data_IF_114666374411
#
_entry.id   IF_114666374411
#
_cell.length_a   1.000
_cell.length_b   1.000
_cell.length_c   1.000
_cell.angle_alpha   90.00
_cell.angle_beta   90.00
_cell.angle_gamma   90.00
#
_symmetry.space_group_name_H-M   'P 1'
#
loop_
_entity.id
_entity.type
_entity.pdbx_description
1 polymer ?
#
# COMPACT_ATOMS: atom_id res chain seq x y z
N UNK A 1 18.64 2.85 4.28
CA UNK A 1 18.54 1.79 3.41
C UNK A 1 18.47 2.52 1.54
N UNK A 2 17.86 3.84 1.62
CA UNK A 2 17.96 4.60 -0.08
C UNK A 2 17.13 4.17 -0.98
N UNK A 3 16.13 2.99 -0.74
CA UNK A 3 15.04 2.65 -1.57
C UNK A 3 14.64 3.25 -2.29
N UNK A 4 13.90 4.40 -1.33
CA UNK A 4 12.99 5.19 -1.80
C UNK A 4 13.77 6.74 -2.64
N UNK A 5 14.79 6.92 -2.01
CA UNK A 5 15.82 7.67 -3.08
C UNK A 5 16.19 6.89 -4.72
N UNK A 6 16.30 5.55 -4.90
CA UNK A 6 16.71 5.16 -6.18
C UNK A 6 15.29 4.88 -6.90
N UNK A 7 14.06 4.53 -6.44
CA UNK A 7 13.02 4.76 -6.86
C UNK A 7 12.48 5.96 -7.34
N UNK A 8 12.95 7.07 -6.73
CA UNK A 8 12.66 8.97 -7.00
C UNK A 8 13.54 9.42 -7.99
N UNK A 9 14.92 8.82 -8.11
CA UNK A 9 15.62 9.07 -9.14
C UNK A 9 15.33 8.09 -10.66
N UNK A 10 14.58 7.14 -10.83
CA UNK A 10 13.66 6.12 -11.56
C UNK A 10 12.67 7.14 -11.91
N UNK A 11 12.29 7.62 -11.23
CA UNK A 11 10.88 8.72 -11.41
C UNK A 11 11.24 9.37 -12.62
N UNK A 12 12.26 10.26 -11.96
CA UNK A 12 12.55 11.25 -12.40
C UNK A 12 13.44 11.08 -13.62
N UNK A 13 14.19 10.18 -13.82
CA UNK A 13 14.28 9.92 -15.44
C UNK A 13 13.60 9.47 -16.33
N UNK A 14 12.88 8.89 -16.00
CA UNK A 14 11.66 8.39 -16.81
C UNK A 14 10.81 9.40 -17.14
N UNK A 15 10.75 10.20 -16.25
CA UNK A 15 9.99 11.93 -16.34
C UNK A 15 9.90 12.21 -17.77
N UNK A 16 11.42 12.17 -18.24
CA UNK A 16 11.69 12.78 -19.05
C UNK A 16 11.12 12.23 -20.19
N UNK A 17 11.06 11.35 -20.59
CA UNK A 17 11.38 10.02 -21.76
C UNK A 17 10.01 9.62 -21.25
N UNK A 18 9.68 8.05 -20.88
CA UNK A 18 8.23 7.19 -20.80
C UNK A 18 7.44 7.81 -20.27
N UNK A 19 7.36 8.79 -19.33
CA UNK A 19 6.12 9.37 -18.77
C UNK A 19 5.54 10.87 -19.21
N UNK A 20 6.26 10.80 -20.29
CA UNK A 20 6.69 12.54 -21.57
C UNK A 20 4.47 12.56 -21.31
N UNK A 21 4.58 13.85 -20.74
CA UNK A 21 2.40 13.72 -21.41
C UNK A 21 1.49 12.51 -20.60
N UNK A 22 2.23 12.48 -19.20
CA UNK A 22 1.41 11.06 -18.50
C UNK A 22 1.50 11.87 -17.20
N UNK A 23 0.85 10.93 -16.17
CA UNK A 23 0.52 11.11 -14.84
C UNK A 23 1.58 9.89 -14.26
N UNK A 24 2.06 10.97 -12.84
CA UNK A 24 2.72 9.64 -12.25
C UNK A 24 2.45 10.36 -10.58
N UNK A 25 1.71 9.06 -9.97
CA UNK A 25 1.07 8.95 -8.55
C UNK A 25 2.01 8.33 -7.74
N UNK A 26 2.44 9.54 -6.56
CA UNK A 26 3.05 9.15 -5.07
C UNK A 26 2.33 8.91 -4.55
N UNK A 27 1.92 7.84 -3.82
CA UNK A 27 0.68 6.98 -2.67
C UNK A 27 1.60 7.15 -1.50
N UNK A 28 1.66 8.02 -0.58
CA UNK A 28 2.24 7.78 0.76
C UNK A 28 1.39 8.17 2.18
N UNK A 29 1.55 7.23 3.30
CA UNK A 29 0.81 7.13 4.65
C UNK A 29 -0.54 7.55 3.96
N UNK A 30 -1.44 7.46 5.33
CA UNK A 30 -2.58 8.01 5.35
C UNK A 30 -2.69 9.37 5.80
N UNK A 31 -1.90 10.03 6.01
CA UNK A 31 -1.57 11.54 6.04
C UNK A 31 -0.92 12.14 5.09
N UNK A 32 -1.18 12.97 4.45
CA UNK A 32 -0.67 13.59 3.20
C UNK A 32 0.76 13.77 2.87
N UNK A 33 0.88 14.43 4.72
CA UNK A 33 2.53 15.14 4.79
C UNK A 33 3.21 14.29 4.76
N UNK A 34 3.20 12.76 4.71
CA UNK A 34 4.35 11.39 4.37
C UNK A 34 4.24 11.67 2.85
N UNK A 35 3.24 11.73 2.03
CA UNK A 35 3.47 11.93 0.43
C UNK A 35 3.59 13.33 -0.11
N UNK A 36 4.02 14.06 0.48
CA UNK A 36 4.31 15.69 0.45
C UNK A 36 5.63 15.24 0.57
N UNK A 37 6.69 14.64 1.72
CA UNK A 37 7.91 14.49 1.96
C UNK A 37 8.36 13.50 0.74
N UNK A 38 8.38 12.85 -0.04
CA UNK A 38 8.53 12.36 -0.95
C UNK A 38 8.35 13.08 -2.41
N UNK A 39 7.42 13.71 -2.30
CA UNK A 39 6.99 15.07 -3.78
C UNK A 39 8.41 16.11 -3.56
N UNK A 40 8.72 16.38 -2.18
CA UNK A 40 9.54 17.36 -1.71
C UNK A 40 10.97 16.85 -2.03
N UNK A 41 11.18 15.55 -1.91
CA UNK A 41 12.35 15.20 -2.34
C UNK A 41 12.96 14.96 -3.64
N UNK A 42 11.52 14.38 -4.34
CA UNK A 42 11.69 14.40 -6.00
C UNK A 42 11.89 16.15 -6.34
N UNK A 43 11.16 16.57 -5.82
CA UNK A 43 11.24 18.51 -6.53
C UNK A 43 12.89 18.59 -5.80
N UNK A 44 13.84 18.48 -5.15
CA UNK A 44 14.97 18.34 -5.17
C UNK A 44 15.99 17.85 -5.92
N UNK A 45 15.76 17.13 -6.62
CA UNK A 45 16.43 16.69 -7.46
C UNK A 45 16.54 17.13 -8.71
N UNK A 46 15.20 17.61 -8.89
CA UNK A 46 15.27 18.67 -10.49
C UNK A 46 15.22 19.89 -10.31
N UNK A 47 16.33 20.23 -9.06
CA UNK A 47 16.75 21.47 -8.66
C UNK A 47 18.07 21.50 -9.52
N UNK A 48 18.91 20.42 -10.19
CA UNK A 48 19.84 20.21 -11.00
C UNK A 48 19.48 20.78 -12.56
N UNK A 49 18.27 20.48 -12.40
CA UNK A 49 17.77 20.62 -14.10
C UNK A 49 16.44 21.72 -14.00
N UNK A 50 16.86 22.78 -13.57
CA UNK A 50 15.45 24.10 -13.16
C UNK A 50 14.67 24.38 -14.57
N UNK A 51 14.95 23.97 -15.40
CA UNK A 51 14.53 24.71 -17.18
C UNK A 51 13.67 23.55 -16.92
N UNK A 52 13.54 22.46 -16.92
CA UNK A 52 12.65 21.29 -16.87
C UNK A 52 11.41 21.49 -16.35
N UNK A 53 11.31 22.07 -15.09
CA UNK A 53 10.19 21.98 -14.37
C UNK A 53 9.28 23.06 -14.66
N UNK A 54 8.55 23.01 -15.11
CA UNK A 54 6.92 24.06 -15.81
C UNK A 54 6.77 24.69 -14.02
N UNK A 55 6.33 23.91 -13.69
CA UNK A 55 5.51 24.67 -12.49
C UNK A 55 6.29 22.86 -10.77
N UNK A 56 6.57 24.10 -9.92
CA UNK A 56 6.90 24.05 -8.82
C UNK A 56 6.37 23.24 -7.74
N UNK A 57 6.43 22.49 -6.62
CA UNK A 57 5.09 21.95 -5.94
C UNK A 57 4.48 22.89 -5.52
N UNK A 58 3.07 22.73 -6.19
CA UNK A 58 1.99 23.90 -5.92
C UNK A 58 0.85 22.69 -5.37
N UNK A 59 0.27 22.63 -4.09
CA UNK A 59 -0.83 21.79 -3.42
C UNK A 59 -0.02 20.49 -3.25
N UNK A 60 -0.27 19.37 -4.07
CA UNK A 60 0.28 18.34 -4.23
C UNK A 60 1.29 17.74 -5.40
N UNK A 61 1.72 18.58 -6.50
CA UNK A 61 1.80 18.36 -7.90
C UNK A 61 3.19 19.17 -8.07
N UNK A 62 3.51 18.67 -9.04
CA UNK A 62 5.01 19.46 -10.02
C UNK A 62 4.62 18.90 -11.26
N UNK A 63 5.11 20.03 -12.23
CA UNK A 63 4.63 19.34 -13.71
C UNK A 63 5.49 20.12 -14.19
N UNK A 64 6.23 19.20 -15.32
CA UNK A 64 7.31 19.39 -16.35
C UNK A 64 7.05 19.75 -17.56
N UNK A 65 7.73 20.40 -17.86
CA UNK A 65 7.34 21.17 -19.69
C UNK A 65 7.43 20.37 -20.56
N UNK A 66 7.65 19.13 -20.35
CA UNK A 66 6.90 18.05 -21.52
C UNK A 66 5.05 17.23 -21.10
N UNK A 67 4.51 18.12 -20.30
CA UNK A 67 3.17 17.68 -19.97
C UNK A 67 3.60 16.80 -18.53
N UNK A 68 4.32 16.11 -18.33
CA UNK A 68 4.35 15.28 -17.21
C UNK A 68 3.84 15.42 -15.79
N UNK A 69 2.52 15.02 -15.34
CA UNK A 69 2.27 15.93 -13.72
C UNK A 69 2.67 14.61 -12.82
N UNK A 70 3.41 15.16 -11.93
CA UNK A 70 3.50 14.30 -10.17
C UNK A 70 2.92 14.53 -9.39
N UNK A 71 2.13 14.05 -9.02
CA UNK A 71 1.16 14.18 -8.18
C UNK A 71 1.12 13.31 -7.17
N UNK A 72 1.11 13.49 -5.52
CA UNK A 72 1.10 12.87 -3.98
C UNK A 72 -0.46 12.69 -4.03
N UNK A 73 -0.42 11.50 -3.03
CA UNK A 73 -1.92 11.43 -2.96
C UNK A 73 -1.66 10.08 -1.50
N UNK A 74 -2.89 10.87 -0.45
CA UNK A 74 -2.46 9.60 0.97
C UNK A 74 -3.19 8.37 0.57
N UNK A 75 -2.70 7.58 1.00
CA UNK A 75 -3.37 6.32 0.52
C UNK A 75 -4.92 6.05 1.11
N UNK A 76 -5.50 6.09 0.23
CA UNK A 76 -7.10 5.53 -0.05
C UNK A 76 -7.69 5.08 -0.90
N UNK A 77 -8.78 4.38 -1.15
CA UNK A 77 -9.24 4.24 -2.29
C UNK A 77 -9.87 4.98 -3.35
N UNK A 78 -9.96 6.17 -3.12
CA UNK A 78 -10.07 7.37 -4.11
C UNK A 78 -8.72 8.13 -4.84
N UNK A 79 -7.52 7.67 -4.52
CA UNK A 79 -6.32 8.06 -4.45
C UNK A 79 -6.04 8.05 -6.28
N UNK A 80 -6.64 7.51 -6.81
CA UNK A 80 -6.73 7.48 -8.36
C UNK A 80 -7.88 7.61 -9.20
N UNK A 81 -9.02 8.36 -8.62
CA UNK A 81 -10.05 8.34 -9.29
C UNK A 81 -9.95 9.44 -10.06
N UNK A 82 -10.06 9.22 -11.20
CA UNK A 82 -10.35 10.08 -12.67
C UNK A 82 -9.53 10.10 -13.79
N UNK A 83 -8.96 11.12 -14.78
CA UNK A 83 -8.65 10.97 -15.98
C UNK A 83 -7.18 10.41 -15.73
N UNK A 84 -7.52 8.71 -16.61
CA UNK A 84 -6.55 7.98 -16.26
C UNK A 84 -5.05 7.73 -16.52
N UNK A 85 -4.29 8.18 -17.54
CA UNK A 85 -3.29 8.63 -18.40
C UNK A 85 -2.03 8.22 -16.42
N UNK A 86 -2.01 7.16 -15.94
CA UNK A 86 -1.01 6.75 -14.82
C UNK A 86 0.37 6.12 -16.12
N UNK A 87 1.41 6.83 -15.90
CA UNK A 87 2.27 5.64 -16.63
C UNK A 87 3.37 5.79 -14.92
N UNK A 88 3.66 5.86 -13.91
CA UNK A 88 3.82 5.49 -13.06
C UNK A 88 2.86 5.38 -11.63
N UNK A 89 2.91 4.70 -10.82
CA UNK A 89 2.27 4.32 -9.60
C UNK A 89 3.55 3.80 -8.15
N UNK A 90 3.72 4.75 -7.69
CA UNK A 90 5.05 4.50 -6.39
C UNK A 90 4.38 5.00 -5.31
N UNK A 91 4.53 3.47 -4.20
CA UNK A 91 3.91 3.48 -3.03
C UNK A 91 4.52 2.94 -2.00
N UNK A 92 5.31 4.09 -1.65
CA UNK A 92 6.02 4.54 -0.31
C UNK A 92 5.53 3.72 1.12
N UNK A 93 6.27 3.75 1.79
CA UNK A 93 5.54 2.68 3.10
C UNK A 93 4.51 1.91 3.24
N UNK A 94 4.32 1.14 2.29
CA UNK A 94 3.25 0.59 2.20
C UNK A 94 2.68 -0.06 3.17
N UNK A 95 3.60 -1.17 4.02
CA UNK A 95 3.20 -1.80 4.98
C UNK A 95 2.98 -1.07 6.17
N UNK A 96 3.82 -0.10 5.84
CA UNK A 96 3.25 0.84 7.59
C UNK A 96 2.47 1.48 7.42
N UNK A 97 1.16 1.64 6.68
CA UNK A 97 0.03 2.86 6.29
C UNK A 97 -0.52 2.31 7.41
N UNK A 98 -1.59 2.88 8.20
CA UNK A 98 -2.52 2.78 9.55
C UNK A 98 -3.75 2.50 8.30
N UNK A 99 -4.01 1.00 7.67
CA UNK A 99 -5.20 0.90 7.40
C UNK A 99 -5.06 -0.80 8.12
N UNK A 100 -6.53 -1.11 8.36
CA UNK A 100 -6.54 -2.44 8.92
C UNK A 100 -6.30 -3.62 7.80
N UNK A 101 -6.95 -3.00 6.30
CA UNK A 101 -6.95 -3.93 5.53
C UNK A 101 -5.87 -2.93 3.60
N UNK A 102 -5.52 -3.37 3.53
CA UNK A 102 -4.92 -2.06 2.12
C UNK A 102 -5.32 -2.73 1.09
N UNK A 103 -6.45 -4.17 1.07
CA UNK A 103 -6.63 -4.26 -0.25
C UNK A 103 -7.66 -3.42 -1.27
N UNK A 104 -8.58 -2.68 -0.95
CA UNK A 104 -9.33 -1.59 -1.19
C UNK A 104 -8.43 -0.33 -2.40
N UNK A 105 -7.31 -0.36 -1.32
CA UNK A 105 -5.89 0.58 -2.18
C UNK A 105 -5.48 -0.14 -3.27
N UNK A 106 -5.34 -1.09 -3.08
CA UNK A 106 -4.75 -2.25 -4.21
C UNK A 106 -5.72 -2.14 -5.66
N UNK A 107 -7.04 -2.97 -5.33
CA UNK A 107 -7.89 -2.82 -5.93
C UNK A 107 -8.27 -1.57 -6.81
N UNK A 108 -8.12 -0.42 -6.36
CA UNK A 108 -8.33 0.80 -7.18
C UNK A 108 -7.07 0.69 -8.27
N UNK A 109 -5.72 0.50 -7.82
CA UNK A 109 -4.51 0.79 -8.20
C UNK A 109 -4.48 -0.37 -9.47
N UNK A 110 -3.99 -1.35 -9.37
CA UNK A 110 -3.76 -2.53 -10.03
C UNK A 110 -4.38 -2.69 -11.51
N UNK A 111 -5.87 -2.22 -11.30
CA UNK A 111 -6.63 -2.29 -12.49
C UNK A 111 -6.21 -1.30 -13.47
N UNK A 112 -5.53 0.52 -13.01
CA UNK A 112 -4.95 1.13 -13.86
C UNK A 112 -3.27 1.24 -13.67
N UNK A 113 -3.07 0.27 -13.15
CA UNK A 113 -1.61 -0.24 -13.64
C UNK A 113 -1.45 -1.02 -14.98
N UNK A 114 -2.38 -2.23 -14.94
CA UNK A 114 -2.74 -3.09 -16.04
C UNK A 114 -3.43 -2.08 -17.17
N UNK A 115 -4.07 -1.75 -17.19
CA UNK A 115 -4.51 -0.99 -18.43
C UNK A 115 -4.10 -0.04 -19.05
N UNK A 116 -2.82 0.05 -18.18
CA UNK A 116 -2.22 1.12 -18.87
C UNK A 116 -0.70 1.13 -19.34
N UNK A 117 -0.11 -0.23 -18.58
CA UNK A 117 1.26 -0.85 -18.71
C UNK A 117 2.01 0.30 -17.77
N UNK A 118 1.77 1.17 -16.82
CA UNK A 118 1.97 1.64 -15.95
C UNK A 118 3.16 0.92 -15.21
N UNK A 119 4.51 1.54 -14.74
CA UNK A 119 5.94 1.12 -14.29
C UNK A 119 5.02 1.08 -12.86
N UNK A 120 5.00 -0.16 -11.99
CA UNK A 120 4.46 0.13 -10.46
C UNK A 120 6.06 -0.31 -9.35
N UNK A 121 5.43 0.66 -8.52
CA UNK A 121 6.59 0.05 -7.48
C UNK A 121 6.15 0.29 -6.39
N UNK A 122 6.77 -0.89 -5.31
CA UNK A 122 6.45 -0.86 -3.90
C UNK A 122 7.47 -1.31 -2.89
N UNK A 123 7.58 0.19 -2.28
CA UNK A 123 8.48 0.23 -1.18
C UNK A 123 8.05 0.07 0.38
N UNK A 124 8.84 -0.80 1.08
CA UNK A 124 8.22 -1.14 2.32
C UNK A 124 9.42 -1.65 3.59
N UNK A 125 9.32 -1.59 4.40
CA UNK A 125 9.77 -2.57 5.50
C UNK A 125 8.69 -3.66 5.89
N UNK A 126 9.04 -4.59 5.63
CA UNK A 126 7.81 -5.62 6.07
C UNK A 126 6.75 -5.34 7.54
N UNK A 127 5.57 -5.42 7.49
CA UNK A 127 4.92 -5.21 8.56
C UNK A 127 3.76 -6.07 8.91
N UNK A 128 3.69 -7.58 9.88
CA UNK A 128 2.74 -8.10 9.70
C UNK A 128 2.33 -8.63 8.44
N UNK A 129 1.39 -9.87 9.18
CA UNK A 129 1.48 -10.92 7.72
C UNK A 129 -0.32 -10.75 7.14
N UNK A 130 -0.62 -9.45 7.46
CA UNK A 130 -2.48 -9.45 7.28
C UNK A 130 -2.34 -8.64 5.60
N UNK A 131 -1.23 -7.57 5.65
CA UNK A 131 -1.30 -6.41 4.21
C UNK A 131 -0.66 -6.83 2.82
N UNK A 132 -1.08 -6.77 1.90
CA UNK A 132 -0.75 -6.75 0.14
C UNK A 132 0.52 -7.14 0.29
N UNK A 133 1.27 -6.27 1.48
CA UNK A 133 2.95 -6.74 1.28
C UNK A 133 3.76 -7.72 1.49
N UNK A 134 2.81 -8.85 2.58
CA UNK A 134 3.27 -9.99 3.45
C UNK A 134 2.31 -11.25 1.84
N UNK A 135 1.31 -10.78 0.79
CA UNK A 135 0.59 -11.37 0.32
C UNK A 135 1.52 -11.84 -1.07
N UNK A 136 2.16 -10.46 -1.42
CA UNK A 136 2.86 -10.51 -2.81
C UNK A 136 4.24 -10.99 -2.51
N UNK A 137 4.73 -11.33 -1.30
CA UNK A 137 6.14 -11.89 -0.76
C UNK A 137 5.34 -13.38 -0.89
N UNK A 138 4.35 -13.74 -0.15
CA UNK A 138 4.67 -15.41 -0.41
C UNK A 138 4.06 -15.88 -1.77
N UNK A 139 3.38 -14.82 -2.55
CA UNK A 139 3.20 -14.82 -4.03
C UNK A 139 2.92 -13.75 -4.63
N UNK A 140 4.07 -13.80 -5.45
CA UNK A 140 4.67 -12.60 -6.19
C UNK A 140 3.41 -12.51 -7.25
N UNK A 141 3.24 -13.32 -8.03
CA UNK A 141 2.10 -13.43 -9.37
C UNK A 141 2.92 -12.28 -10.41
N UNK A 142 2.72 -10.71 -10.63
CA UNK A 142 3.12 -10.22 -11.56
C UNK A 142 4.70 -9.04 -10.97
N UNK A 143 4.52 -9.49 -10.27
CA UNK A 143 5.99 -8.84 -9.15
C UNK A 143 7.17 -9.06 -9.20
N UNK A 144 7.70 -8.48 -9.48
CA UNK A 144 9.30 -9.15 -9.46
C UNK A 144 10.07 -8.40 -7.48
N UNK A 145 10.76 -9.41 -6.75
CA UNK A 145 10.87 -8.82 -5.39
C UNK A 145 12.60 -8.55 -5.55
N UNK A 146 12.88 -7.58 -4.88
CA UNK A 146 13.81 -7.01 -4.16
C UNK A 146 13.96 -6.93 -3.06
N UNK A 147 14.61 -7.46 -1.78
CA UNK A 147 15.08 -7.59 -0.34
C UNK A 147 16.29 -6.98 -0.27
N UNK A 148 16.39 -6.14 0.53
CA UNK A 148 17.90 -5.18 0.85
C UNK A 148 17.77 -5.06 2.34
N UNK A 149 18.66 -5.78 3.18
CA UNK A 149 18.92 -5.61 4.77
C UNK A 149 20.42 -4.70 4.79
N UNK A 150 20.56 -4.39 6.06
CA UNK A 150 21.23 -3.14 6.10
C UNK A 150 22.95 -3.42 6.06
N UNK A 151 22.73 -5.28 5.74
CA UNK A 151 24.23 -5.44 5.62
C UNK A 151 24.62 -5.32 4.32
N UNK A 152 23.77 -5.07 3.18
CA UNK A 152 24.23 -4.64 2.37
C UNK A 152 24.42 -3.21 2.07
N UNK A 153 24.71 -2.50 3.43
CA UNK A 153 25.29 -0.73 3.32
C UNK A 153 26.80 -1.07 3.86
N UNK A 154 26.95 -2.08 4.23
CA UNK A 154 28.00 -2.64 4.66
C UNK A 154 29.80 -2.18 3.71
N UNK A 155 30.18 -1.09 4.18
CA UNK A 155 31.56 -0.26 3.56
C UNK A 155 31.07 0.57 2.37
N UNK A 156 29.72 0.95 2.19
CA UNK A 156 29.13 1.94 1.22
C UNK A 156 28.64 3.41 2.17
N UNK A 157 27.62 2.78 2.84
CA UNK A 157 26.92 3.83 3.74
C UNK A 157 27.54 3.69 5.60
N UNK A 158 27.53 2.51 5.80
CA UNK A 158 27.86 2.40 7.35
C UNK A 158 28.98 1.74 7.48
N UNK A 159 29.77 1.99 8.58
CA UNK A 159 30.71 0.85 8.64
C UNK A 159 29.81 -0.58 9.57
N UNK A 160 30.65 -1.38 9.34
CA UNK A 160 30.04 -2.67 10.02
C UNK A 160 29.92 -2.23 11.55
N UNK A 161 30.47 -1.47 12.24
CA UNK A 161 30.07 -1.18 13.96
C UNK A 161 29.04 -0.51 14.50
N UNK A 162 28.99 0.37 12.88
CA UNK A 162 27.32 1.12 12.92
C UNK A 162 26.19 0.44 12.58
N UNK A 163 26.51 -0.58 11.93
CA UNK A 163 25.56 -1.40 11.92
C UNK A 163 25.00 -1.94 12.99
N UNK A 164 26.52 -2.93 13.48
CA UNK A 164 25.63 -3.66 15.14
C UNK A 164 25.50 -2.66 15.90
N UNK A 165 25.86 -1.86 15.65
CA UNK A 165 25.28 -0.76 16.92
C UNK A 165 23.43 -0.12 16.66
N UNK A 166 23.35 -0.23 15.46
CA UNK A 166 22.21 -0.04 14.84
C UNK A 166 20.93 -1.35 15.36
N UNK A 167 21.69 -2.30 14.87
CA UNK A 167 20.76 -3.60 14.96
C UNK A 167 21.01 -3.90 17.17
N UNK A 168 21.70 -3.56 17.76
CA UNK A 168 21.54 -3.69 19.22
C UNK A 168 20.53 -2.55 19.62
N UNK A 169 20.23 -1.41 19.26
CA UNK A 169 19.26 -0.38 19.48
C UNK A 169 17.97 -0.87 20.26
N UNK A 170 17.63 -1.01 20.99
CA UNK A 170 16.11 -0.58 21.67
C UNK A 170 15.20 0.37 21.03
N UNK A 171 15.45 1.20 20.53
CA UNK A 171 14.58 2.76 20.15
C UNK A 171 13.53 2.14 19.15
N UNK A 172 14.24 1.48 18.31
CA UNK A 172 13.40 0.56 17.20
C UNK A 172 13.33 -0.56 16.88
N UNK A 173 12.48 -1.62 16.11
CA UNK A 173 12.46 -2.82 15.64
C UNK A 173 13.55 -3.13 14.77
N UNK A 174 14.48 -3.71 15.02
CA UNK A 174 15.84 -3.81 14.33
C UNK A 174 15.28 -4.97 13.29
N UNK A 175 14.86 -5.55 13.33
CA UNK A 175 14.09 -7.04 12.86
C UNK A 175 13.32 -6.73 12.00
N UNK A 176 12.37 -5.67 12.14
CA UNK A 176 11.52 -5.00 11.01
C UNK A 176 12.28 -4.16 10.02
N UNK A 177 12.90 -3.12 10.67
CA UNK A 177 13.16 -1.93 10.00
C UNK A 177 14.92 -2.09 9.72
N UNK A 178 15.89 -3.00 9.88
CA UNK A 178 16.71 -3.50 9.53
C UNK A 178 16.92 -4.51 8.74
N UNK A 179 16.62 -5.94 8.97
CA UNK A 179 16.53 -6.87 8.85
C UNK A 179 15.22 -7.41 8.12
N UNK A 180 14.17 -6.56 7.32
CA UNK A 180 13.14 -6.90 6.71
C UNK A 180 12.25 -8.59 7.36
N UNK A 181 12.50 -8.30 8.28
CA UNK A 181 11.41 -9.64 9.19
C UNK A 181 9.96 -9.03 9.34
N UNK A 182 9.13 -10.18 8.98
CA UNK A 182 7.84 -10.10 9.71
C UNK A 182 7.49 -10.07 10.89
N UNK A 183 7.11 -9.37 11.44
CA UNK A 183 6.46 -9.56 12.98
C UNK A 183 5.11 -9.24 13.31
N UNK A 184 4.60 -10.66 13.72
CA UNK A 184 2.97 -10.16 13.94
C UNK A 184 3.08 -8.58 15.52
N UNK A 185 2.01 -7.89 15.06
CA UNK A 185 2.42 -6.70 16.10
C UNK A 185 2.43 -6.79 17.13
N UNK A 186 3.25 -6.01 18.30
CA UNK A 186 3.40 -6.38 19.54
C UNK A 186 2.07 -5.27 20.61
N UNK A 187 1.34 -4.53 19.49
CA UNK A 187 0.08 -3.99 19.81
C UNK A 187 -1.40 -4.52 20.03
N UNK A 188 -1.21 -6.18 20.13
CA UNK A 188 -1.94 -6.89 20.25
C UNK A 188 -2.00 -6.47 22.00
N UNK A 189 -2.63 -6.02 22.01
CA UNK A 189 -3.11 -5.87 23.68
C UNK A 189 -3.67 -7.37 24.53
N UNK A 190 -3.91 -8.27 23.84
CA UNK A 190 -3.83 -9.60 24.08
C UNK A 190 -3.13 -10.62 23.84
N UNK A 191 -1.56 -10.14 23.79
CA UNK A 191 -0.67 -11.13 23.71
C UNK A 191 -0.20 -11.46 21.61
N UNK A 192 1.21 -12.25 22.01
CA UNK A 192 1.54 -12.29 20.77
C UNK A 192 0.64 -13.87 20.09
N UNK A 193 0.24 -13.30 19.05
CA UNK A 193 -0.50 -14.10 18.05
C UNK A 193 0.64 -14.67 17.31
N UNK A 194 0.56 -15.89 17.71
CA UNK A 194 1.88 -17.36 16.77
C UNK A 194 1.04 -17.26 15.57
N UNK A 195 2.19 -17.63 14.66
CA UNK A 195 1.66 -17.95 13.28
C UNK A 195 0.60 -19.61 13.17
N UNK A 196 0.96 -19.89 14.60
CA UNK A 196 -0.20 -21.15 14.65
C UNK A 196 -2.07 -21.07 14.79
N UNK A 197 -2.23 -20.18 15.49
CA UNK A 197 -3.32 -19.54 15.66
C UNK A 197 -3.89 -19.41 14.16
N UNK A 198 -3.46 -19.10 13.35
CA UNK A 198 -4.26 -18.65 12.30
C UNK A 198 -4.15 -19.95 11.08
N UNK A 199 -3.93 -20.69 11.79
CA UNK A 199 -4.30 -22.16 11.36
C UNK A 199 -5.10 -23.12 11.66
N UNK A 200 -5.89 -22.74 13.21
CA UNK A 200 -6.96 -23.39 13.84
C UNK A 200 -8.18 -23.07 12.44
N UNK A 201 -8.48 -24.06 11.54
CA UNK A 201 -9.71 -24.80 11.25
C UNK A 201 -10.91 -24.15 12.13
N UNK A 202 -11.78 -23.35 12.28
CA UNK A 202 -12.98 -23.42 12.68
C UNK A 202 -13.94 -24.59 12.26
N UNK A 203 -13.79 -25.89 13.02
CA UNK A 203 -14.75 -26.74 13.12
C UNK A 203 -16.32 -26.13 13.51
N UNK A 204 -17.20 -25.80 13.12
CA UNK A 204 -18.59 -25.40 13.36
C UNK A 204 -18.95 -26.99 14.05
N UNK A 205 -18.28 -27.61 15.31
CA UNK A 205 -19.54 -28.48 16.04
C UNK A 205 -20.64 -27.60 16.29
N UNK A 206 -21.69 -27.63 15.64
CA UNK A 206 -23.16 -27.48 15.96
C UNK A 206 -23.42 -28.46 16.92
N UNK A 207 -23.45 -27.81 18.09
CA UNK A 207 -24.29 -28.58 19.55
C UNK A 207 -25.52 -28.60 19.21
N UNK A 208 -26.09 -29.78 18.91
CA UNK A 208 -27.77 -29.83 18.55
C UNK A 208 -28.39 -29.83 19.73
N UNK A 209 -29.05 -28.61 20.37
CA UNK A 209 -29.65 -28.76 21.58
C UNK A 209 -30.48 -26.98 22.33
N UNK A 210 -30.18 -26.13 20.81
CA UNK A 210 -31.22 -25.27 20.71
C UNK A 210 -32.25 -25.64 19.52
N UNK A 211 -33.07 -26.61 19.30
CA UNK A 211 -34.34 -26.00 18.45
C UNK A 211 -35.51 -26.08 19.31
N UNK A 212 -35.83 -24.72 20.44
CA UNK A 212 -37.22 -24.48 20.89
C UNK A 212 -38.35 -24.43 19.61
N UNK A 213 -38.94 -25.46 19.73
CA UNK A 213 -40.60 -25.71 19.04
C UNK A 213 -41.61 -24.60 18.72
N UNK A 214 -41.26 -24.15 18.26
CA UNK A 214 -41.93 -22.91 17.54
C UNK A 214 -43.60 -23.30 17.58
N UNK A 215 -44.67 -23.02 18.35
CA UNK A 215 -45.78 -23.31 18.24
C UNK A 215 -46.91 -23.15 16.63
N UNK A 216 -47.43 -24.23 16.29
CA UNK A 216 -48.64 -24.30 15.49
C UNK A 216 -49.54 -23.50 15.12
N UNK A 217 -49.37 -22.72 14.52
CA UNK A 217 -50.14 -20.83 14.33
C UNK A 217 -51.45 -21.64 12.64
N UNK A 218 -52.93 -22.10 13.34
CA UNK A 218 -53.40 -22.35 12.75
C UNK A 218 -54.12 -21.26 11.95
N UNK A 219 -53.92 -21.53 10.66
CA UNK A 219 -54.20 -20.38 9.36
C UNK A 219 -56.17 -20.88 9.33
N UNK A 220 -56.61 -19.92 9.44
CA UNK A 220 -58.15 -19.60 9.28
C UNK A 220 -57.88 -18.48 8.06
N UNK A 221 -58.71 -19.41 6.96
CA UNK A 221 -58.86 -18.62 5.76
C UNK A 221 -60.21 -17.38 5.90
N UNK A 222 -59.53 -16.01 5.64
CA UNK A 222 -60.46 -14.95 5.34
C UNK A 222 -59.91 -14.32 3.84
N UNK A 223 -60.92 -14.79 3.49
CA UNK A 223 -61.06 -14.24 1.78
C UNK A 223 -61.57 -12.59 2.03
N UNK A 224 -60.97 -11.95 0.91
CA UNK A 224 -61.24 -10.77 0.29
C UNK A 224 -60.52 -9.88 -0.47
N UNK A 225 -60.50 -9.76 -1.13
CA UNK A 225 -59.82 -9.56 -2.62
C UNK A 225 -59.52 -8.01 -3.32
N UNK A 226 -58.48 -8.01 -3.82
CA UNK A 226 -57.87 -6.58 -4.53
C UNK A 226 -57.20 -7.29 -5.80
N UNK A 227 -58.09 -6.91 -6.74
CA UNK A 227 -57.72 -7.00 -8.32
C UNK A 227 -56.51 -5.78 -8.48
N UNK A 228 -55.37 -6.30 -9.55
CA UNK A 228 -54.53 -4.98 -9.49
C UNK A 228 -54.17 -5.34 -11.94
N UNK A 229 -55.12 -4.57 -12.08
CA UNK A 229 -55.23 -4.18 -13.78
C UNK A 229 -53.99 -4.12 -14.38
N UNK A 230 -53.12 -4.76 -15.09
CA UNK A 230 -52.41 -3.96 -15.77
C UNK A 230 -52.72 -2.98 -16.78
N UNK A 231 -51.88 -1.75 -16.82
CA UNK A 231 -52.15 -1.33 -17.87
C UNK A 231 -50.77 -0.50 -18.15
#
# INVERSE_FOLDING_TARGET
MGFTEIVLRIILHLSFSRYAGANVGIIAATNGSLAKKDLRRLARLYKSIPTVVEQWIKSNTIRIVNGTVIEAFAASEEALTGDTKYKCIFMDEAAKWKLVDDTPVFNSILPIVRTNGADFFLVSTPKGPVKMFYKIEQDPQDFVMFEYTIWETEGNLYTKEEIEKMISSSKEDPEQEYLCKYKAGQDSIFGTVSMDDQQGKIEWTVEADDIEEEENYDEKEDTDGIHWHEK
#
